data_IF_540055075055
#
_entry.id   IF_540055075055
#
_cell.length_a   1.000
_cell.length_b   1.000
_cell.length_c   1.000
_cell.angle_alpha   90.00
_cell.angle_beta   90.00
_cell.angle_gamma   90.00
#
_symmetry.space_group_name_H-M   'P 1'
#
loop_
_entity.id
_entity.type
_entity.pdbx_description
1 polymer ?
#
# COMPACT_ATOMS: atom_id res chain seq x y z
N UNK A 1 -11.41 -2.91 -16.72
CA UNK A 1 -10.59 -1.36 -16.20
C UNK A 1 -11.03 -1.45 -14.96
N UNK A 2 -10.06 -1.29 -13.75
CA UNK A 2 -10.11 -1.49 -12.33
C UNK A 2 -9.30 -0.49 -11.72
N UNK A 3 -9.89 0.37 -10.71
CA UNK A 3 -9.76 1.49 -10.22
C UNK A 3 -9.30 1.06 -8.92
N UNK A 4 -7.89 1.90 -8.58
CA UNK A 4 -7.46 1.01 -7.08
C UNK A 4 -7.07 2.05 -6.31
N UNK A 5 -7.53 2.22 -5.20
CA UNK A 5 -7.01 3.10 -4.10
C UNK A 5 -5.95 2.45 -2.98
N UNK A 6 -4.73 3.18 -2.86
CA UNK A 6 -3.85 2.52 -1.98
C UNK A 6 -3.17 3.44 -1.03
N UNK A 7 -3.20 2.69 -0.05
CA UNK A 7 -2.98 3.58 1.15
C UNK A 7 -1.93 2.51 1.87
N UNK A 8 -0.88 3.08 2.96
CA UNK A 8 -0.01 2.15 3.44
C UNK A 8 0.51 3.13 5.38
N UNK A 9 0.49 2.22 6.29
CA UNK A 9 1.00 2.93 7.39
C UNK A 9 -0.13 4.33 8.23
N UNK A 10 -1.29 3.76 8.10
CA UNK A 10 -2.23 4.73 8.50
C UNK A 10 -1.71 4.49 10.48
N UNK A 11 -1.49 3.68 10.87
CA UNK A 11 -0.46 3.44 12.46
C UNK A 11 -1.90 4.53 13.38
N UNK A 12 -3.43 3.97 13.07
CA UNK A 12 -4.55 4.07 14.18
C UNK A 12 -4.86 5.13 13.40
N UNK A 13 -4.67 5.75 12.43
CA UNK A 13 -5.12 6.99 12.21
C UNK A 13 -5.91 6.97 11.50
N UNK A 14 -7.24 7.85 11.88
CA UNK A 14 -8.20 7.83 10.57
C UNK A 14 -8.12 9.12 9.88
N UNK A 15 -8.95 9.34 8.75
CA UNK A 15 -8.77 9.94 7.91
C UNK A 15 -10.19 10.05 7.38
N UNK A 16 -11.34 10.94 7.36
CA UNK A 16 -12.48 10.72 6.48
C UNK A 16 -11.78 11.13 4.71
N UNK A 17 -11.72 11.83 4.54
CA UNK A 17 -10.53 11.95 3.37
C UNK A 17 -10.14 10.30 2.47
N UNK A 18 -9.77 9.92 3.60
CA UNK A 18 -9.69 7.85 2.87
C UNK A 18 -10.64 7.59 2.08
N UNK A 19 -11.94 7.69 2.68
CA UNK A 19 -13.26 7.23 2.26
C UNK A 19 -13.97 8.31 0.86
N UNK A 20 -13.24 9.74 1.35
CA UNK A 20 -13.85 10.79 -0.14
C UNK A 20 -12.92 10.20 -1.58
N UNK A 21 -11.18 10.01 -1.61
CA UNK A 21 -10.98 9.70 -2.46
C UNK A 21 -11.02 8.15 -2.88
N UNK A 22 -11.14 7.33 -1.87
CA UNK A 22 -11.42 5.91 -2.53
C UNK A 22 -12.88 5.73 -2.78
N UNK A 23 -13.75 6.43 -2.37
CA UNK A 23 -15.39 6.16 -2.70
C UNK A 23 -15.55 5.68 -4.48
N UNK A 24 -14.49 5.82 -5.33
CA UNK A 24 -14.70 5.85 -6.22
C UNK A 24 -14.22 4.42 -6.83
N UNK A 25 -13.11 4.04 -6.45
CA UNK A 25 -12.36 2.90 -6.79
C UNK A 25 -13.21 2.20 -6.45
N UNK A 26 -12.71 0.69 -7.64
CA UNK A 26 -13.23 -0.43 -7.00
C UNK A 26 -12.73 -1.53 -6.35
N UNK A 27 -11.20 -1.55 -5.95
CA UNK A 27 -10.55 -1.99 -4.63
C UNK A 27 -9.65 -0.98 -3.97
N UNK A 28 -9.31 -1.28 -2.54
CA UNK A 28 -8.86 -0.69 -1.66
C UNK A 28 -8.00 -1.23 -1.30
N UNK A 29 -6.54 -1.32 -1.45
CA UNK A 29 -5.29 -1.97 -0.72
C UNK A 29 -4.67 -1.14 0.36
N UNK A 30 -4.18 -1.68 1.55
CA UNK A 30 -3.43 -1.44 2.53
C UNK A 30 -2.18 -1.83 3.08
N UNK A 31 -0.95 -1.52 2.50
CA UNK A 31 0.48 -1.94 2.36
C UNK A 31 1.08 -1.83 4.09
N UNK A 32 0.45 -2.34 4.97
CA UNK A 32 0.62 -2.66 6.34
C UNK A 32 0.71 -1.60 7.26
N UNK A 33 0.91 -1.96 8.58
CA UNK A 33 1.10 -0.74 9.53
C UNK A 33 -0.21 -0.20 10.01
N UNK A 34 -1.47 -1.42 9.77
CA UNK A 34 -3.02 -0.66 10.33
C UNK A 34 -2.69 0.23 11.40
N UNK A 35 -2.54 -0.52 11.99
CA UNK A 35 -1.98 0.00 13.55
C UNK A 35 -3.47 -0.35 14.52
N UNK A 36 -4.70 -0.89 14.10
CA UNK A 36 -5.65 -1.55 15.17
C UNK A 36 -7.00 -1.93 14.21
N UNK A 37 -7.83 -2.32 14.72
CA UNK A 37 -8.87 -3.21 14.37
C UNK A 37 -9.74 -2.14 13.84
N UNK A 38 -10.21 -1.00 14.46
CA UNK A 38 -10.95 0.25 14.13
C UNK A 38 -10.69 0.74 12.82
N UNK A 39 -9.45 1.35 12.65
CA UNK A 39 -8.85 1.43 10.84
C UNK A 39 -9.23 0.00 9.49
N UNK A 40 -9.10 -0.98 10.39
CA UNK A 40 -9.35 -1.87 9.46
C UNK A 40 -11.07 -2.33 8.89
N UNK A 41 -11.49 -1.87 10.25
CA UNK A 41 -13.22 -2.27 10.10
C UNK A 41 -13.55 -0.99 9.49
N UNK A 42 -13.43 0.35 10.05
CA UNK A 42 -13.95 1.15 8.81
C UNK A 42 -13.08 1.02 7.39
N UNK A 43 -12.13 0.05 7.16
CA UNK A 43 -11.74 0.41 5.35
C UNK A 43 -12.45 -0.45 4.96
N UNK A 44 -12.63 -1.88 5.77
CA UNK A 44 -13.38 -3.07 4.98
C UNK A 44 -14.96 -2.32 5.14
N UNK A 45 -15.70 -1.88 5.73
CA UNK A 45 -16.82 -1.23 5.83
C UNK A 45 -17.23 -0.39 4.45
N UNK A 46 -16.23 0.15 3.48
CA UNK A 46 -16.08 0.55 2.14
C UNK A 46 -17.26 0.04 1.14
N UNK A 47 -17.44 0.23 0.35
CA UNK A 47 -18.26 -0.29 -0.71
C UNK A 47 -17.47 -0.79 -1.41
N UNK A 48 -16.64 -1.38 -1.10
CA UNK A 48 -14.79 -1.75 -2.28
C UNK A 48 -14.48 -2.59 -1.95
N UNK A 49 -14.08 -3.70 -2.78
CA UNK A 49 -13.17 -4.58 -2.26
C UNK A 49 -12.08 -4.26 -1.96
N UNK A 50 -11.52 -4.88 -0.21
CA UNK A 50 -10.70 -4.28 0.71
C UNK A 50 -9.57 -5.33 0.90
N UNK A 51 -8.32 -5.26 0.19
CA UNK A 51 -7.27 -6.25 0.40
C UNK A 51 -5.64 -5.64 1.31
N UNK A 52 -5.57 -6.68 2.30
CA UNK A 52 -3.96 -5.46 2.99
C UNK A 52 -3.42 -7.15 3.86
N UNK A 53 -1.95 -6.27 3.96
CA UNK A 53 -0.76 -7.46 4.51
C UNK A 53 -0.96 -6.46 6.08
N UNK A 54 -0.37 -7.40 6.89
CA UNK A 54 -0.10 -6.94 8.66
C UNK A 54 1.10 -6.34 7.99
N UNK A 55 1.95 -5.36 9.05
CA UNK A 55 2.78 -4.66 9.36
C UNK A 55 3.69 -5.32 10.67
N UNK A 56 4.82 -4.72 9.99
CA UNK A 56 5.96 -4.98 11.80
C UNK A 56 5.18 -4.24 12.80
N UNK A 57 4.78 -2.75 13.58
CA UNK A 57 3.82 -2.48 14.29
C UNK A 57 2.22 -3.31 14.81
N UNK A 58 1.77 -4.01 13.45
CA UNK A 58 0.84 -4.59 13.49
C UNK A 58 0.28 -5.95 14.84
N UNK A 59 -0.49 -5.76 15.74
CA UNK A 59 -0.96 -7.05 16.42
C UNK A 59 -1.47 -8.26 16.54
N UNK A 60 -1.71 -9.18 17.28
CA UNK A 60 -2.15 -10.26 16.88
C UNK A 60 -3.78 -10.61 16.14
N UNK A 61 -4.58 -9.11 16.51
CA UNK A 61 -5.58 -9.19 15.89
C UNK A 61 -5.83 -8.82 14.51
N UNK A 62 -4.87 -8.05 14.15
CA UNK A 62 -4.66 -7.54 12.73
C UNK A 62 -3.96 -8.79 11.85
N UNK A 63 -2.94 -9.39 12.12
CA UNK A 63 -2.10 -10.48 12.00
C UNK A 63 -2.78 -11.92 11.49
N UNK A 64 -4.15 -11.92 11.96
CA UNK A 64 -5.35 -12.64 11.79
C UNK A 64 -6.00 -12.71 10.52
N UNK A 65 -6.27 -10.86 10.42
CA UNK A 65 -7.18 -11.01 9.38
C UNK A 65 -6.52 -10.74 8.06
N UNK A 66 -4.86 -10.49 8.32
CA UNK A 66 -4.30 -10.05 6.90
C UNK A 66 -2.96 -10.62 7.17
N UNK A 67 -2.50 -11.65 6.20
CA UNK A 67 -0.93 -11.76 6.03
C UNK A 67 0.26 -11.00 5.73
N UNK A 68 0.90 -11.32 6.07
CA UNK A 68 2.59 -10.23 5.98
C UNK A 68 2.72 -10.39 4.04
N UNK A 69 2.29 -11.19 3.74
CA UNK A 69 2.31 -11.07 2.13
C UNK A 69 1.20 -11.71 1.26
N UNK A 70 0.61 -10.87 0.28
CA UNK A 70 -0.56 -11.34 -0.26
C UNK A 70 0.18 -11.31 -2.32
N UNK A 71 -0.14 -12.30 -2.68
CA UNK A 71 0.10 -12.06 -4.10
C UNK A 71 -1.62 -12.77 -4.84
N UNK A 72 -1.85 -11.55 -5.95
CA UNK A 72 -3.40 -12.18 -6.63
C UNK A 72 -3.21 -11.69 -7.59
N UNK A 73 -4.02 -11.65 -8.31
CA UNK A 73 -4.15 -10.47 -9.88
C UNK A 73 -5.54 -10.29 -10.03
N UNK A 74 -5.12 -9.13 -10.61
CA UNK A 74 -6.08 -7.84 -10.99
C UNK A 74 -5.79 -7.97 -12.08
N UNK A 75 -7.16 -8.40 -13.01
CA UNK A 75 -6.99 -8.20 -14.76
C UNK A 75 -5.85 -9.19 -15.42
N UNK A 76 -4.92 -8.26 -16.26
CA UNK A 76 -3.98 -9.06 -16.72
C UNK A 76 -2.53 -8.54 -15.91
N UNK A 77 -3.12 -8.11 -14.43
CA UNK A 77 -1.82 -8.11 -13.43
C UNK A 77 -1.20 -8.81 -12.22
N UNK A 78 -0.32 -9.40 -12.04
CA UNK A 78 0.08 -10.15 -11.32
C UNK A 78 0.62 -9.50 -9.93
N UNK A 79 0.21 -9.14 -8.95
CA UNK A 79 0.60 -7.98 -8.22
C UNK A 79 1.06 -8.80 -6.38
N UNK A 80 2.25 -8.74 -6.05
CA UNK A 80 2.81 -8.91 -4.86
C UNK A 80 2.98 -7.84 -4.19
N UNK A 81 2.25 -8.34 -2.44
CA UNK A 81 2.26 -7.04 -1.44
C UNK A 81 2.93 -7.37 -0.42
N UNK A 82 4.19 -6.77 0.42
CA UNK A 82 4.66 -7.08 1.37
C UNK A 82 4.88 -5.27 1.94
N UNK A 83 4.50 -5.43 3.30
CA UNK A 83 4.70 -4.11 4.34
C UNK A 83 6.63 -3.86 4.18
N UNK A 84 7.11 -4.84 4.46
CA UNK A 84 9.06 -4.06 4.51
C UNK A 84 9.11 -5.19 3.13
N UNK A 85 9.61 -4.51 1.74
CA UNK A 85 9.95 -5.04 0.96
C UNK A 85 11.10 -4.42 0.49
N UNK A 86 11.49 -2.84 0.59
CA UNK A 86 12.35 -2.11 0.34
C UNK A 86 12.53 -1.52 -1.27
N UNK A 87 13.11 -1.08 -2.01
CA UNK A 87 12.91 -1.10 -3.51
C UNK A 87 14.07 -1.68 -4.36
N UNK A 88 13.78 -1.49 -5.81
CA UNK A 88 14.46 -1.68 -6.83
C UNK A 88 16.00 -1.37 -6.74
N UNK A 89 17.05 -2.29 -6.78
CA UNK A 89 18.70 -1.85 -6.14
C UNK A 89 18.64 -2.50 -4.64
N UNK A 90 18.00 -2.10 -3.81
CA UNK A 90 17.77 -2.67 -2.39
C UNK A 90 16.37 -3.05 -1.74
N UNK A 91 16.54 -3.97 -2.19
CA UNK A 91 15.15 -5.13 -1.99
C UNK A 91 15.18 -5.90 -0.59
N UNK A 92 14.63 -5.62 0.24
CA UNK A 92 14.83 -6.07 1.66
C UNK A 92 14.78 -7.75 1.73
N UNK A 93 16.10 -7.72 2.22
CA UNK A 93 16.17 -9.73 2.15
C UNK A 93 15.31 -10.98 2.36
N UNK A 94 14.11 -10.63 2.73
CA UNK A 94 12.61 -11.21 2.96
C UNK A 94 11.81 -11.20 2.17
N UNK A 95 12.79 -10.46 0.88
CA UNK A 95 11.44 -10.54 -0.40
C UNK A 95 12.25 -11.09 -1.61
N UNK A 96 13.30 -10.79 -1.55
CA UNK A 96 14.37 -11.05 -2.65
C UNK A 96 14.09 -12.63 -3.12
N UNK A 97 13.84 -13.76 -2.18
CA UNK A 97 13.74 -15.09 -3.04
C UNK A 97 12.30 -15.02 -3.87
N UNK A 98 11.63 -14.58 -3.41
CA UNK A 98 10.05 -14.51 -3.58
C UNK A 98 10.33 -13.93 -5.37
N UNK A 99 10.94 -12.42 -5.39
CA UNK A 99 10.89 -12.15 -6.39
C UNK A 99 12.13 -12.04 -7.66
N UNK A 100 12.91 -13.21 -6.95
CA UNK A 100 14.14 -13.74 -7.86
C UNK A 100 12.84 -14.89 -8.68
N UNK A 101 12.25 -16.13 -7.97
CA UNK A 101 11.88 -17.41 -8.41
C UNK A 101 10.95 -16.57 -8.88
N UNK A 102 9.47 -15.90 -8.82
CA UNK A 102 8.82 -15.51 -9.65
C UNK A 102 8.24 -14.04 -9.55
N UNK A 103 8.87 -13.15 -10.34
CA UNK A 103 8.71 -11.77 -10.69
C UNK A 103 7.24 -11.36 -10.53
N UNK A 104 6.33 -10.57 -9.86
CA UNK A 104 5.41 -10.17 -9.95
C UNK A 104 5.39 -8.95 -11.07
N UNK A 105 4.38 -8.51 -11.77
CA UNK A 105 4.50 -7.56 -12.48
C UNK A 105 4.11 -5.94 -11.91
N UNK A 106 3.56 -6.14 -10.70
CA UNK A 106 3.43 -4.94 -9.93
C UNK A 106 3.74 -5.15 -8.20
N UNK A 107 4.72 -4.72 -7.56
CA UNK A 107 4.93 -4.66 -6.41
C UNK A 107 4.92 -3.57 -5.50
N UNK A 108 4.32 -3.80 -4.26
CA UNK A 108 3.62 -3.09 -3.28
C UNK A 108 4.03 -3.41 -1.99
N UNK A 109 4.91 -1.84 -1.55
CA UNK A 109 5.56 -2.27 -0.12
C UNK A 109 4.84 -0.40 0.51
N UNK A 110 5.51 -0.73 1.68
CA UNK A 110 5.24 0.20 2.84
C UNK A 110 6.77 0.57 3.44
N UNK A 111 6.33 0.88 4.70
CA UNK A 111 7.27 1.08 5.95
C UNK A 111 8.22 2.10 6.03
N UNK A 112 8.91 2.61 4.76
CA UNK A 112 9.62 3.52 4.63
C UNK A 112 8.74 4.91 5.04
N UNK A 113 7.76 4.89 5.03
CA UNK A 113 7.28 6.55 5.31
C UNK A 113 7.53 7.08 3.70
N UNK A 114 8.19 7.09 2.79
CA UNK A 114 8.75 7.25 1.93
C UNK A 114 7.99 6.75 0.46
N UNK A 115 6.95 7.96 -0.24
CA UNK A 115 6.88 7.79 -1.43
C UNK A 115 7.42 7.62 -2.54
N UNK A 116 7.43 6.54 -3.64
CA UNK A 116 8.25 5.78 -4.26
C UNK A 116 7.24 5.14 -5.72
N UNK A 117 7.48 5.60 -6.97
CA UNK A 117 7.29 4.70 -8.17
C UNK A 117 8.54 4.66 -8.77
N UNK A 118 9.30 3.41 -8.69
CA UNK A 118 10.38 2.86 -9.79
C UNK A 118 9.90 1.82 -10.88
N UNK A 119 10.50 1.55 -11.96
CA UNK A 119 10.54 0.46 -13.09
C UNK A 119 11.51 -0.36 -12.55
N UNK A 120 11.70 -1.87 -12.20
CA UNK A 120 12.90 -2.24 -12.39
C UNK A 120 13.16 -3.22 -13.46
N UNK A 121 13.98 -2.32 -14.42
CA UNK A 121 14.37 -2.97 -15.61
C UNK A 121 14.65 -4.64 -15.42
N UNK A 122 15.22 -4.92 -14.68
CA UNK A 122 15.99 -6.58 -14.04
C UNK A 122 14.88 -7.42 -14.48
N UNK A 123 13.89 -7.20 -13.01
CA UNK A 123 12.56 -7.85 -13.27
C UNK A 123 11.20 -7.60 -13.57
N UNK A 124 11.52 -6.45 -14.49
CA UNK A 124 10.15 -6.04 -15.64
C UNK A 124 9.09 -6.02 -14.73
N UNK A 125 9.40 -5.37 -13.41
CA UNK A 125 8.06 -5.15 -12.54
C UNK A 125 8.04 -3.39 -12.08
N UNK A 126 6.97 -3.26 -12.00
CA UNK A 126 6.69 -1.47 -11.33
C UNK A 126 6.45 -1.18 -9.60
N UNK A 127 7.53 -1.00 -9.07
CA UNK A 127 8.03 -1.10 -7.61
C UNK A 127 6.95 0.22 -7.50
N UNK A 128 5.75 0.29 -6.22
CA UNK A 128 5.34 1.56 -5.62
C UNK A 128 4.60 1.11 -4.11
N UNK A 129 5.46 2.02 -3.45
CA UNK A 129 5.15 2.91 -1.92
C UNK A 129 4.15 3.73 -1.97
N UNK A 130 3.36 3.76 -1.42
CA UNK A 130 2.39 5.23 -1.13
C UNK A 130 2.88 5.93 -0.36
N UNK A 131 3.61 5.60 0.02
CA UNK A 131 3.95 7.06 1.20
C UNK A 131 3.05 6.19 2.91
N UNK A 132 3.44 7.22 3.83
CA UNK A 132 2.43 7.15 5.04
C UNK A 132 0.98 7.79 4.83
N UNK A 133 -0.04 7.39 5.05
CA UNK A 133 -1.69 7.82 5.18
C UNK A 133 -1.51 8.14 6.63
N UNK A 134 -1.04 7.80 7.67
CA UNK A 134 -1.20 8.48 8.82
C UNK A 134 -0.36 9.56 9.25
N UNK A 135 -0.25 9.83 10.88
CA UNK A 135 0.47 11.24 10.97
C UNK A 135 1.64 10.36 12.18
N UNK A 136 2.13 9.37 11.92
CA UNK A 136 3.11 8.74 12.30
C UNK A 136 4.19 8.70 11.99
N UNK A 137 5.44 8.91 12.33
CA UNK A 137 6.55 8.95 11.52
C UNK A 137 7.40 10.46 11.53
N UNK A 138 8.06 10.27 10.48
CA UNK A 138 9.03 11.76 10.28
C UNK A 138 8.98 12.21 8.74
N UNK A 139 7.88 11.81 7.95
CA UNK A 139 7.82 11.97 6.85
C UNK A 139 6.74 13.77 6.75
N UNK A 140 6.99 14.64 6.10
CA UNK A 140 6.83 16.22 5.71
C UNK A 140 5.59 16.21 5.61
N UNK A 141 4.97 15.18 4.47
CA UNK A 141 4.06 14.95 3.54
C UNK A 141 3.35 12.97 4.05
N UNK A 142 1.98 13.24 4.27
CA UNK A 142 0.89 11.99 4.26
C UNK A 142 0.29 12.05 3.14
N UNK A 143 0.39 11.15 2.35
CA UNK A 143 -0.14 10.48 0.93
C UNK A 143 -0.87 9.17 0.47
N UNK A 144 -1.53 9.61 -0.41
CA UNK A 144 -2.38 8.32 -0.49
C UNK A 144 -1.83 7.55 -2.10
N UNK A 145 -2.46 7.12 -2.81
CA UNK A 145 -2.50 6.77 -4.01
C UNK A 145 -3.40 6.28 -4.55
N UNK A 146 -3.53 6.68 -5.87
CA UNK A 146 -4.65 5.80 -6.83
C UNK A 146 -4.16 5.33 -8.37
N UNK A 147 -4.79 4.28 -8.80
CA UNK A 147 -4.11 4.43 -10.21
C UNK A 147 -4.99 3.47 -10.49
N UNK A 148 -4.83 2.70 -12.29
CA UNK A 148 -5.63 2.10 -12.79
C UNK A 148 -5.03 0.85 -13.63
N UNK A 149 -5.81 -0.12 -13.39
CA UNK A 149 -5.48 -1.35 -14.15
C UNK A 149 -6.58 -1.45 -15.32
N UNK A 150 -5.71 -1.86 -16.06
CA UNK A 150 -6.62 -2.17 -17.44
C UNK A 150 -6.05 -3.03 -18.45
N UNK A 151 -6.63 -4.22 -18.50
CA UNK A 151 -6.04 -5.47 -18.96
C UNK A 151 -4.56 -5.73 -18.15
N UNK A 152 -3.52 -5.38 -18.78
CA UNK A 152 -1.85 -5.38 -18.43
C UNK A 152 -1.19 -4.24 -18.08
N UNK A 153 -1.79 -2.95 -18.73
CA UNK A 153 -1.77 -1.69 -18.20
C UNK A 153 -1.52 -1.27 -16.58
N UNK A 154 -0.92 -0.63 -16.24
CA UNK A 154 -0.94 0.40 -14.91
C UNK A 154 -0.63 1.85 -15.58
N UNK A 155 -1.69 2.71 -15.48
CA UNK A 155 -1.71 3.69 -15.69
C UNK A 155 -2.47 4.47 -14.64
N UNK A 156 -2.79 6.15 -15.08
CA UNK A 156 -2.94 6.77 -14.38
C UNK A 156 -2.67 7.64 -12.92
N UNK A 157 -1.39 7.37 -12.67
CA UNK A 157 -1.16 7.05 -11.03
C UNK A 157 -1.07 8.63 -10.60
N UNK A 158 -1.95 8.67 -9.59
CA UNK A 158 -2.47 9.61 -9.22
C UNK A 158 -2.12 9.55 -7.52
N UNK A 159 -0.66 11.16 -6.75
CA UNK A 159 -0.46 10.83 -5.96
C UNK A 159 -1.00 12.01 -5.07
N UNK A 160 -1.59 11.63 -3.67
CA UNK A 160 -2.44 12.28 -2.78
C UNK A 160 -1.79 12.95 -2.25
N UNK A 161 -1.47 14.11 -2.10
CA UNK A 161 -1.27 14.56 -0.86
C UNK A 161 -1.76 15.36 0.55
N UNK A 162 -2.28 14.80 1.25
CA UNK A 162 -3.48 15.15 2.23
C UNK A 162 -3.12 16.57 2.87
N UNK A 163 -1.93 16.69 3.89
CA UNK A 163 -1.53 17.88 4.64
C UNK A 163 0.31 17.87 4.62
N UNK A 164 0.24 18.71 5.09
CA UNK A 164 2.07 18.65 5.62
C UNK A 164 2.21 18.55 7.12
N UNK A 165 2.65 17.34 7.49
CA UNK A 165 2.58 17.04 8.65
C UNK A 165 3.04 18.48 9.64
N UNK A 166 2.31 18.70 10.56
CA UNK A 166 2.12 19.26 11.59
C UNK A 166 2.88 18.40 12.88
N UNK A 167 4.08 19.44 13.11
CA UNK A 167 5.06 18.16 14.29
C UNK A 167 3.84 18.54 15.30
N UNK A 168 3.09 17.72 15.81
CA UNK A 168 2.50 17.20 16.71
C UNK A 168 3.06 17.66 17.94
N UNK A 169 3.74 18.68 18.53
CA UNK A 169 4.70 17.88 20.08
C UNK A 169 4.17 17.32 20.67
N UNK A 170 4.48 15.90 21.15
CA UNK A 170 3.98 15.28 22.01
C UNK A 170 4.03 15.16 23.77
#
# INVERSE_FOLDING_TARGET
MTRIGLLSDTHAWWDDRYQQYFQDCDEVWHAGDIGSAEIADRLEGLPVTFRAVSGNIDGYDIRLRYPQVQRFQVEGVDVLMKHIGGYPGRYDASVRGMLFARPPQLFISGHSHITKVMYDNTYHLLHINPGAAGVYGIQPVRTLMRFVIDGTDIRDLEIIELDKRTIVDK
#
